data_IF_723149389160
#
_entry.id   IF_723149389160
#
_cell.length_a   1.000
_cell.length_b   1.000
_cell.length_c   1.000
_cell.angle_alpha   90.00
_cell.angle_beta   90.00
_cell.angle_gamma   90.00
#
_symmetry.space_group_name_H-M   'P 1'
#
loop_
_entity.id
_entity.type
_entity.pdbx_description
1 polymer ?
#
# COMPACT_ATOMS: atom_id res chain seq x y z
N UNK A 1 6.93 43.65 33.04
CA UNK A 1 7.47 43.60 31.60
C UNK A 1 8.11 41.88 31.45
N UNK A 2 7.31 41.20 30.72
CA UNK A 2 7.68 39.68 30.61
C UNK A 2 7.98 39.83 28.99
N UNK A 3 9.87 39.78 29.23
CA UNK A 3 10.23 39.49 27.64
C UNK A 3 9.97 37.99 27.31
N UNK A 4 9.61 38.30 25.68
CA UNK A 4 9.48 37.52 25.14
C UNK A 4 10.63 36.39 25.04
N UNK A 5 11.05 35.01 25.04
CA UNK A 5 11.68 34.05 24.70
C UNK A 5 11.74 34.30 23.58
N UNK A 6 12.67 34.63 22.32
CA UNK A 6 12.90 34.86 21.24
C UNK A 6 13.63 33.13 21.25
N UNK A 7 12.57 32.52 20.50
CA UNK A 7 13.19 31.29 19.86
C UNK A 7 13.89 30.97 18.72
N UNK A 8 15.79 31.66 19.56
CA UNK A 8 16.70 31.45 18.36
C UNK A 8 17.14 30.19 17.97
N UNK A 9 16.36 29.78 16.87
CA UNK A 9 16.71 28.42 15.79
C UNK A 9 18.31 28.59 15.72
N UNK A 10 18.91 27.42 15.94
CA UNK A 10 20.25 27.09 15.77
C UNK A 10 20.36 27.10 14.32
N UNK A 11 21.73 27.50 14.01
CA UNK A 11 21.66 28.57 12.72
C UNK A 11 22.44 27.42 11.53
N UNK A 12 22.09 26.31 12.37
CA UNK A 12 23.40 24.92 11.89
C UNK A 12 22.15 23.31 11.88
N UNK A 13 20.56 23.76 11.59
CA UNK A 13 19.92 22.72 12.19
C UNK A 13 20.03 21.55 10.75
N UNK A 14 20.66 20.32 10.42
CA UNK A 14 20.81 19.68 9.34
C UNK A 14 19.18 19.67 8.61
N UNK A 15 19.30 19.18 7.11
CA UNK A 15 18.03 18.94 6.30
C UNK A 15 18.10 18.20 5.94
N UNK A 16 16.45 17.80 5.65
CA UNK A 16 16.53 16.37 4.64
C UNK A 16 15.44 16.56 3.57
N UNK A 17 15.29 16.60 2.14
CA UNK A 17 14.06 16.55 1.30
C UNK A 17 13.89 15.05 1.26
N UNK A 18 12.36 14.90 1.47
CA UNK A 18 11.38 13.65 1.26
C UNK A 18 10.36 13.56 -0.11
N UNK A 19 10.75 12.65 -1.36
CA UNK A 19 9.67 12.83 -2.04
C UNK A 19 8.98 11.53 -1.09
N UNK A 20 7.63 11.57 -0.80
CA UNK A 20 6.42 11.14 0.01
C UNK A 20 5.63 10.39 -0.82
N UNK A 21 4.91 9.27 -0.82
CA UNK A 21 3.70 8.95 -1.44
C UNK A 21 2.58 9.34 -0.72
N UNK A 22 2.84 8.99 0.50
CA UNK A 22 1.44 9.71 1.84
C UNK A 22 1.19 10.69 2.48
N UNK A 23 2.30 11.71 1.53
CA UNK A 23 1.99 13.01 1.95
C UNK A 23 0.89 13.73 1.66
N UNK A 24 -0.01 14.54 2.44
CA UNK A 24 -0.92 15.17 2.69
C UNK A 24 -2.26 13.60 2.96
N UNK A 25 -1.83 13.01 3.20
CA UNK A 25 -2.65 12.09 4.04
C UNK A 25 -2.88 12.22 5.08
N UNK A 26 -4.06 11.86 6.33
CA UNK A 26 -4.23 12.00 7.87
C UNK A 26 -3.25 11.58 8.59
N UNK A 27 -3.05 12.17 9.73
CA UNK A 27 -1.59 11.90 10.40
C UNK A 27 -0.45 12.13 9.99
N UNK A 28 0.09 12.12 8.65
CA UNK A 28 1.30 12.42 8.42
C UNK A 28 2.11 13.27 8.68
N UNK A 29 1.12 14.87 8.42
CA UNK A 29 2.23 15.73 9.00
C UNK A 29 2.25 15.38 10.58
N UNK A 30 1.72 15.17 11.62
CA UNK A 30 2.27 14.70 12.95
C UNK A 30 3.50 13.99 13.13
N UNK A 31 3.42 12.76 12.34
CA UNK A 31 4.02 12.28 12.35
C UNK A 31 5.51 12.62 11.92
N UNK A 32 5.82 13.71 10.71
CA UNK A 32 6.71 14.21 10.43
C UNK A 32 7.14 14.83 11.18
N UNK A 33 6.57 16.26 11.52
CA UNK A 33 6.72 16.72 13.48
C UNK A 33 7.12 16.44 14.44
N UNK A 34 6.90 15.19 14.58
CA UNK A 34 7.28 14.11 15.70
C UNK A 34 9.08 13.94 15.26
N UNK A 35 9.08 13.27 14.01
CA UNK A 35 9.78 12.87 13.16
C UNK A 35 11.38 14.27 13.84
N UNK A 36 10.97 15.24 13.21
CA UNK A 36 11.59 16.52 13.27
C UNK A 36 11.94 17.05 14.32
N UNK A 37 11.02 17.07 15.77
CA UNK A 37 11.72 17.25 17.14
C UNK A 37 12.34 16.41 17.62
N UNK A 38 12.41 15.06 17.72
CA UNK A 38 12.99 13.45 18.03
C UNK A 38 14.34 13.83 17.53
N UNK A 39 14.44 13.81 16.06
CA UNK A 39 15.98 14.15 15.33
C UNK A 39 16.43 15.09 15.34
N UNK A 40 15.89 16.38 16.13
CA UNK A 40 16.34 17.31 15.80
C UNK A 40 16.84 18.48 14.35
N UNK A 41 16.36 18.00 13.32
CA UNK A 41 16.62 18.16 11.83
C UNK A 41 15.27 18.50 11.20
N UNK A 42 15.42 19.67 10.40
CA UNK A 42 14.19 20.19 9.50
C UNK A 42 14.27 19.16 8.08
N UNK A 43 12.54 18.58 8.07
CA UNK A 43 12.23 17.67 6.84
C UNK A 43 11.32 18.81 6.02
N UNK A 44 11.73 17.96 4.92
CA UNK A 44 11.06 19.14 3.56
C UNK A 44 10.04 18.07 2.83
N UNK A 45 9.21 17.81 2.97
CA UNK A 45 7.95 16.84 2.15
C UNK A 45 7.74 17.60 0.64
N UNK A 46 8.26 16.62 -0.30
CA UNK A 46 7.53 16.59 -1.80
C UNK A 46 6.45 15.72 -1.33
N UNK A 47 4.95 15.77 -1.90
CA UNK A 47 4.41 15.23 -2.33
C UNK A 47 4.42 14.54 -4.06
N UNK A 48 4.35 13.02 -3.80
CA UNK A 48 4.56 12.01 -4.89
C UNK A 48 3.67 12.10 -6.20
N UNK A 49 3.34 12.43 -6.96
CA UNK A 49 2.02 11.97 -8.27
C UNK A 49 1.34 10.96 -7.57
N UNK A 50 -0.13 11.44 -8.15
CA UNK A 50 -1.12 10.35 -7.44
C UNK A 50 -1.11 9.66 -8.34
N UNK A 51 -0.93 9.64 -10.06
CA UNK A 51 -1.12 8.69 -11.29
C UNK A 51 0.46 8.25 -10.84
N UNK A 52 0.42 6.44 -10.64
CA UNK A 52 1.28 5.68 -10.64
C UNK A 52 2.44 5.82 -11.91
N UNK A 53 1.86 5.90 -12.89
CA UNK A 53 3.27 6.13 -14.40
C UNK A 53 3.64 7.40 -13.85
N UNK A 54 2.99 8.81 -14.30
CA UNK A 54 3.58 10.21 -13.65
C UNK A 54 5.05 10.07 -12.11
N UNK A 55 4.14 9.12 -11.41
CA UNK A 55 5.31 9.16 -10.07
C UNK A 55 6.59 8.35 -10.66
N UNK A 56 6.33 6.87 -11.26
CA UNK A 56 7.77 6.56 -11.66
C UNK A 56 8.29 7.13 -12.51
N UNK A 57 7.72 7.92 -13.74
CA UNK A 57 8.55 9.35 -14.47
C UNK A 57 9.47 9.96 -13.34
N UNK A 58 8.62 10.46 -12.85
CA UNK A 58 9.18 11.49 -11.88
C UNK A 58 10.65 11.29 -11.09
N UNK A 59 10.55 9.97 -10.42
CA UNK A 59 11.54 9.24 -9.54
C UNK A 59 12.49 8.67 -10.92
N UNK A 60 12.37 8.20 -11.88
CA UNK A 60 13.39 7.58 -12.70
C UNK A 60 13.94 8.90 -13.28
N UNK A 61 13.40 10.10 -13.65
CA UNK A 61 14.11 11.28 -14.26
C UNK A 61 14.71 12.09 -12.79
N UNK A 62 14.77 12.10 -11.52
CA UNK A 62 15.14 12.29 -10.65
C UNK A 62 16.38 11.56 -10.63
N UNK A 63 16.54 10.09 -10.49
CA UNK A 63 17.17 9.10 -10.13
C UNK A 63 18.58 8.97 -11.37
N UNK A 64 17.98 9.12 -12.57
CA UNK A 64 19.21 9.13 -14.00
C UNK A 64 19.57 10.40 -14.05
N UNK A 65 19.34 11.55 -13.82
CA UNK A 65 20.12 12.93 -14.06
C UNK A 65 20.87 13.13 -12.95
N UNK A 66 20.59 12.31 -11.93
CA UNK A 66 22.28 12.09 -10.68
C UNK A 66 21.38 13.40 -10.10
N UNK A 67 20.39 13.85 -9.94
CA UNK A 67 19.62 15.43 -9.36
C UNK A 67 19.79 14.48 -7.40
N UNK A 68 20.36 15.44 -7.09
CA UNK A 68 20.60 15.73 -5.38
C UNK A 68 19.63 16.68 -4.89
N UNK A 69 18.71 17.53 -5.07
CA UNK A 69 17.83 18.02 -4.45
C UNK A 69 17.04 17.08 -3.55
N UNK A 70 16.74 15.96 -3.79
CA UNK A 70 15.56 14.69 -2.93
C UNK A 70 16.85 13.90 -2.75
N UNK A 71 16.86 13.75 -1.22
CA UNK A 71 17.27 12.67 -0.52
C UNK A 71 16.37 11.03 -0.12
N UNK A 72 15.46 11.21 -0.04
CA UNK A 72 14.52 10.01 0.24
C UNK A 72 13.66 10.07 -0.60
N UNK A 73 13.32 8.31 -1.15
CA UNK A 73 12.51 8.80 -2.02
C UNK A 73 11.63 7.78 -1.60
N UNK A 74 10.26 7.83 -1.28
CA UNK A 74 9.24 5.78 -0.72
C UNK A 74 8.93 5.68 -2.64
N UNK A 75 9.31 4.64 -2.77
CA UNK A 75 8.94 3.62 -3.60
C UNK A 75 8.19 2.19 -3.40
N UNK A 76 7.14 1.53 -3.96
CA UNK A 76 6.40 0.77 -4.20
C UNK A 76 7.86 -0.47 -4.85
N UNK A 77 7.06 -1.84 -4.78
CA UNK A 77 7.73 -3.38 -5.10
C UNK A 77 8.00 -2.94 -6.25
N UNK A 78 7.65 -2.22 -7.34
CA UNK A 78 8.45 -2.49 -9.19
C UNK A 78 9.03 -1.66 -9.22
N UNK A 79 8.94 -0.33 -8.62
CA UNK A 79 10.44 0.72 -8.88
C UNK A 79 11.54 0.54 -8.20
N UNK A 80 11.17 -0.39 -6.69
CA UNK A 80 12.72 -0.72 -6.12
C UNK A 80 13.12 -1.95 -7.18
N UNK A 81 12.35 -2.94 -7.82
CA UNK A 81 12.79 -3.53 -8.50
C UNK A 81 13.44 -2.95 -9.67
N UNK A 82 13.18 -2.41 -10.07
CA UNK A 82 13.49 -1.24 -11.10
C UNK A 82 15.22 -1.05 -11.06
N UNK A 83 15.24 -0.18 -9.66
CA UNK A 83 16.50 1.04 -9.38
C UNK A 83 17.39 0.55 -8.55
N UNK A 84 16.96 -0.87 -7.64
CA UNK A 84 18.37 -1.76 -7.25
C UNK A 84 19.20 -1.77 -8.23
N UNK A 85 19.16 -2.35 -9.59
CA UNK A 85 20.18 -2.60 -10.08
C UNK A 85 21.22 -1.69 -10.91
N UNK A 86 20.41 -0.32 -10.84
CA UNK A 86 21.29 0.43 -11.87
C UNK A 86 21.98 1.73 -11.03
N UNK A 87 22.18 1.40 -10.12
CA UNK A 87 23.34 2.02 -9.11
C UNK A 87 23.12 2.98 -8.91
N UNK A 88 21.70 3.81 -8.57
CA UNK A 88 21.39 5.24 -7.73
C UNK A 88 21.30 5.16 -6.77
N UNK A 89 20.87 4.51 -5.74
CA UNK A 89 20.52 3.81 -4.44
C UNK A 89 21.92 3.57 -3.90
N UNK A 90 21.48 4.05 -2.47
CA UNK A 90 22.65 3.31 -1.39
C UNK A 90 22.41 2.30 -0.22
N UNK A 91 23.32 1.57 -0.78
CA UNK A 91 23.37 0.37 0.58
C UNK A 91 23.17 0.77 1.53
N UNK A 92 22.29 -0.27 2.06
CA UNK A 92 22.08 0.11 4.14
C UNK A 92 22.30 -0.59 4.80
N UNK A 93 22.74 -1.87 4.45
CA UNK A 93 22.51 -3.00 5.86
C UNK A 93 24.10 -2.96 6.61
N UNK A 94 24.82 -1.81 6.15
CA UNK A 94 25.94 -1.41 7.18
C UNK A 94 25.28 -0.61 8.12
N UNK A 95 24.16 0.45 7.65
CA UNK A 95 23.44 1.45 8.18
C UNK A 95 22.30 1.54 9.35
N UNK A 96 21.54 1.02 8.30
CA UNK A 96 20.41 0.75 8.74
C UNK A 96 19.73 -0.20 9.19
N UNK A 97 19.81 -0.87 8.02
CA UNK A 97 19.16 -2.19 7.77
C UNK A 97 19.90 -3.37 8.43
N UNK A 98 20.88 -3.28 9.71
CA UNK A 98 21.63 -4.33 9.83
C UNK A 98 21.02 -5.49 10.12
N UNK A 99 21.89 -6.80 10.63
CA UNK A 99 20.68 -7.76 10.79
C UNK A 99 19.88 -8.09 11.65
N UNK A 100 20.48 -6.99 12.76
CA UNK A 100 19.07 -6.78 13.97
C UNK A 100 18.39 -6.20 13.58
N UNK A 101 18.00 -5.15 12.70
CA UNK A 101 16.89 -4.25 12.43
C UNK A 101 16.04 -4.90 11.26
N UNK A 102 16.81 -5.86 10.05
CA UNK A 102 16.21 -6.39 9.03
C UNK A 102 15.34 -8.02 9.95
N UNK A 103 16.27 -8.16 10.71
CA UNK A 103 15.21 -9.29 11.33
C UNK A 103 13.77 -8.63 11.67
N UNK A 104 13.40 -7.94 12.15
CA UNK A 104 12.05 -7.59 12.35
C UNK A 104 11.39 -7.76 11.20
N UNK A 105 11.60 -7.67 9.73
CA UNK A 105 10.70 -7.51 8.84
C UNK A 105 10.56 -9.01 7.77
N UNK A 106 9.32 -9.06 6.82
CA UNK A 106 9.33 -10.15 6.48
C UNK A 106 10.51 -10.86 5.88
N UNK A 107 11.18 -12.17 5.90
CA UNK A 107 12.37 -12.01 5.37
C UNK A 107 12.79 -12.48 3.95
N UNK A 108 11.56 -13.39 2.97
CA UNK A 108 11.34 -13.64 2.03
C UNK A 108 11.30 -12.47 1.27
N UNK A 109 10.67 -11.34 1.76
CA UNK A 109 10.53 -10.04 1.09
C UNK A 109 11.81 -8.79 1.12
N UNK A 110 12.38 -9.34 2.13
CA UNK A 110 13.81 -8.38 2.13
C UNK A 110 14.48 -9.02 1.13
N UNK A 111 14.36 -10.21 0.52
CA UNK A 111 15.57 -10.87 -0.12
C UNK A 111 15.01 -10.46 -1.88
N UNK A 112 13.90 -11.06 -1.82
CA UNK A 112 13.12 -10.96 -2.99
C UNK A 112 13.38 -9.44 -3.62
N UNK A 113 12.71 -8.79 -2.87
CA UNK A 113 12.24 -6.97 -3.34
C UNK A 113 13.63 -5.93 -2.82
N UNK A 114 13.58 -5.80 -1.26
CA UNK A 114 14.75 -4.81 -0.99
C UNK A 114 16.35 -5.34 -1.63
N UNK A 115 16.58 -6.47 -1.40
CA UNK A 115 17.89 -6.84 -1.90
C UNK A 115 18.14 -6.95 -3.68
N UNK A 116 19.69 -6.73 -3.69
CA UNK A 116 20.71 -7.05 -4.96
C UNK A 116 21.87 -7.15 -4.57
N UNK A 117 22.27 -8.22 -5.02
CA UNK A 117 23.75 -8.46 -5.06
C UNK A 117 24.42 -8.54 -3.84
N UNK A 118 23.68 -9.02 -2.92
CA UNK A 118 23.85 -9.23 -1.44
C UNK A 118 23.78 -7.48 -0.69
N UNK A 119 23.59 -6.54 -1.02
CA UNK A 119 23.10 -5.50 -0.62
C UNK A 119 21.70 -5.25 -0.04
N UNK A 120 21.21 -4.51 0.66
CA UNK A 120 19.96 -4.10 1.15
C UNK A 120 19.72 -2.47 0.58
N UNK A 121 18.72 -2.07 -0.22
CA UNK A 121 18.80 -0.75 -0.77
C UNK A 121 17.50 -0.48 -0.37
N UNK A 122 16.69 -0.82 0.35
CA UNK A 122 15.70 0.08 0.98
C UNK A 122 15.02 -0.54 2.29
N UNK A 123 14.09 0.65 3.22
CA UNK A 123 13.40 0.22 4.17
C UNK A 123 11.90 0.56 4.15
N UNK A 124 11.22 -0.88 4.51
CA UNK A 124 10.25 -0.82 4.39
C UNK A 124 9.34 0.18 5.75
N UNK A 125 8.76 0.27 5.57
CA UNK A 125 7.43 1.21 6.41
C UNK A 125 6.17 0.92 6.37
N UNK A 126 5.62 0.34 5.27
CA UNK A 126 4.10 0.29 5.78
C UNK A 126 3.77 -1.09 4.58
N UNK A 127 2.85 -1.61 4.76
CA UNK A 127 2.64 -3.18 4.10
C UNK A 127 0.88 -2.44 3.81
N UNK A 128 0.48 -3.05 2.94
CA UNK A 128 -0.88 -3.04 2.01
C UNK A 128 -0.91 -4.53 1.53
N UNK A 129 -2.04 -5.07 2.65
CA UNK A 129 -2.34 -6.78 2.20
C UNK A 129 -3.95 -5.96 1.54
N UNK A 130 -3.82 -7.37 0.30
CA UNK A 130 -5.55 -6.84 -0.37
C UNK A 130 -5.92 -7.74 0.71
N UNK A 131 -7.41 -7.13 0.81
CA UNK A 131 -8.54 -7.31 1.86
C UNK A 131 -10.17 -7.54 0.65
N UNK A 132 -10.74 -8.28 1.40
CA UNK A 132 -11.79 -8.58 0.75
C UNK A 132 -13.23 -7.95 1.50
N UNK A 133 -13.57 -6.39 0.88
CA UNK A 133 -14.17 -6.00 1.08
C UNK A 133 -15.62 -6.04 0.61
N UNK A 134 -16.58 -5.65 1.53
CA UNK A 134 -18.17 -6.17 0.94
C UNK A 134 -18.75 -5.01 1.70
N UNK A 135 -20.21 -4.90 0.70
CA UNK A 135 -21.09 -3.53 1.00
C UNK A 135 -22.43 -4.32 1.57
N UNK A 136 -22.65 -4.19 3.11
CA UNK A 136 -22.96 -5.27 4.09
C UNK A 136 -24.97 -4.89 3.21
N UNK A 137 -24.87 -3.60 3.24
CA UNK A 137 -26.32 -3.26 2.65
C UNK A 137 -26.73 -3.84 1.07
N UNK A 138 -25.83 -3.87 0.10
CA UNK A 138 -26.37 -4.71 -0.83
C UNK A 138 -26.82 -6.19 -0.28
N UNK A 139 -25.53 -7.03 0.14
CA UNK A 139 -25.53 -8.48 0.56
C UNK A 139 -26.82 -8.76 1.27
N UNK A 140 -27.63 -7.50 2.17
CA UNK A 140 -28.78 -7.68 2.74
C UNK A 140 -30.15 -7.59 2.23
N UNK A 141 -29.77 -6.75 1.17
CA UNK A 141 -31.02 -6.61 -0.02
C UNK A 141 -30.69 -7.86 -0.89
N UNK A 142 -29.58 -8.88 -1.25
CA UNK A 142 -29.69 -10.12 -1.66
C UNK A 142 -29.90 -10.89 -1.09
N UNK A 143 -30.54 -10.98 0.19
CA UNK A 143 -30.55 -11.82 1.57
C UNK A 143 -29.39 -12.98 1.76
N UNK A 144 -28.48 -12.51 1.89
CA UNK A 144 -26.75 -13.13 2.08
C UNK A 144 -26.47 -11.86 3.31
N UNK A 145 -26.02 -12.78 4.25
CA UNK A 145 -25.62 -12.70 5.47
C UNK A 145 -23.63 -12.44 5.29
N UNK A 146 -23.24 -13.31 4.23
CA UNK A 146 -21.97 -13.10 3.88
C UNK A 146 -21.68 -13.62 2.20
N UNK A 147 -20.22 -13.58 1.52
CA UNK A 147 -19.92 -14.16 0.51
C UNK A 147 -18.87 -15.24 0.85
N UNK A 148 -19.36 -16.51 1.17
CA UNK A 148 -18.76 -17.53 1.46
C UNK A 148 -18.02 -18.40 0.42
N UNK A 149 -18.26 -18.09 -0.69
CA UNK A 149 -17.55 -18.78 -2.16
C UNK A 149 -18.22 -18.25 -3.48
N UNK A 150 -17.58 -18.83 -4.18
CA UNK A 150 -17.95 -18.19 -5.61
C UNK A 150 -19.78 -18.25 -6.04
N UNK A 151 -20.05 -18.95 -5.85
CA UNK A 151 -21.73 -19.26 -5.88
C UNK A 151 -21.94 -18.37 -5.44
N UNK A 152 -21.97 -17.89 -3.92
CA UNK A 152 -22.39 -16.64 -3.68
C UNK A 152 -22.33 -15.09 -4.25
N UNK A 153 -21.36 -14.87 -4.90
CA UNK A 153 -21.38 -13.95 -5.86
C UNK A 153 -22.01 -13.71 -7.34
N UNK A 154 -22.33 -15.03 -7.50
CA UNK A 154 -23.44 -15.41 -8.86
C UNK A 154 -25.06 -14.83 -8.45
N UNK A 155 -25.22 -15.25 -6.77
CA UNK A 155 -26.14 -15.25 -6.04
C UNK A 155 -26.58 -13.50 -6.26
N UNK A 156 -25.54 -12.93 -5.77
CA UNK A 156 -25.92 -11.58 -5.38
C UNK A 156 -25.74 -10.97 -6.83
N UNK A 157 -25.07 -11.70 -7.93
CA UNK A 157 -25.43 -10.98 -9.35
C UNK A 157 -26.70 -11.21 -10.22
N UNK A 158 -27.49 -12.02 -9.92
CA UNK A 158 -28.66 -12.50 -10.19
C UNK A 158 -29.48 -11.28 -9.56
N UNK A 159 -29.71 -11.05 -8.22
CA UNK A 159 -30.28 -10.28 -7.01
C UNK A 159 -29.95 -8.79 -7.80
N UNK A 160 -28.95 -8.40 -8.43
CA UNK A 160 -28.81 -6.97 -8.41
C UNK A 160 -28.70 -6.52 -9.93
N UNK A 161 -29.29 -7.95 -10.97
CA UNK A 161 -29.58 -7.81 -12.25
C UNK A 161 -30.77 -6.59 -12.79
N UNK A 162 -30.61 -5.76 -13.31
CA UNK A 162 -31.47 -4.61 -13.95
C UNK A 162 -31.56 -3.25 -13.19
N UNK A 163 -30.60 -3.17 -11.48
CA UNK A 163 -30.76 -2.15 -10.91
C UNK A 163 -29.59 -0.93 -11.24
N UNK A 164 -28.96 -1.22 -12.34
CA UNK A 164 -27.45 -0.23 -12.12
C UNK A 164 -26.70 -1.08 -11.21
N UNK A 165 -26.23 -1.55 -10.57
CA UNK A 165 -25.56 -2.38 -9.33
C UNK A 165 -24.90 -3.95 -9.74
N UNK A 166 -23.61 -3.63 -9.62
CA UNK A 166 -22.57 -5.29 -9.88
C UNK A 166 -22.71 -5.82 -8.66
N UNK A 167 -22.28 -7.51 -8.63
CA UNK A 167 -21.49 -7.97 -7.36
C UNK A 167 -20.27 -7.64 -7.07
N UNK A 168 -19.50 -7.21 -8.24
CA UNK A 168 -18.36 -6.99 -7.71
C UNK A 168 -17.52 -6.07 -8.80
N UNK A 169 -16.55 -5.32 -8.08
CA UNK A 169 -16.09 -4.32 -8.54
C UNK A 169 -14.62 -4.67 -8.80
N UNK A 170 -13.33 -4.12 -9.28
CA UNK A 170 -12.45 -4.10 -9.59
C UNK A 170 -11.32 -2.80 -10.56
N UNK A 171 -10.21 -2.43 -10.72
CA UNK A 171 -9.45 -2.02 -11.13
C UNK A 171 -8.77 -2.64 -12.48
N UNK A 172 -9.44 -2.62 -13.73
CA UNK A 172 -8.59 -3.31 -14.81
C UNK A 172 -8.28 -2.67 -15.48
N UNK A 173 -7.63 -0.88 -15.32
CA UNK A 173 -7.32 -0.29 -16.43
C UNK A 173 -5.91 -0.96 -16.91
N UNK A 174 -5.50 -0.71 -17.64
CA UNK A 174 -4.08 -1.57 -17.78
C UNK A 174 -2.96 -1.65 -17.26
N UNK A 175 -2.71 -0.36 -16.58
CA UNK A 175 -1.48 -0.23 -15.34
C UNK A 175 -2.24 -0.48 -14.03
N UNK A 176 -3.41 -1.37 -13.87
CA UNK A 176 -3.52 -1.69 -12.26
C UNK A 176 -4.06 -3.18 -12.78
N UNK A 177 -4.93 -3.54 -13.86
CA UNK A 177 -5.35 -5.19 -14.02
C UNK A 177 -3.74 -6.25 -13.30
N UNK A 178 -2.81 -6.47 -13.21
CA UNK A 178 -1.68 -7.17 -13.19
C UNK A 178 -2.31 -7.58 -11.37
N UNK A 179 -2.48 -6.29 -10.78
CA UNK A 179 -2.61 -7.14 -9.56
C UNK A 179 -4.16 -7.99 -9.47
N UNK A 180 -4.52 -7.71 -9.83
CA UNK A 180 -6.42 -8.68 -9.98
C UNK A 180 -6.00 -9.98 -10.99
N UNK A 181 -4.82 -10.39 -11.54
CA UNK A 181 -4.50 -11.22 -12.35
C UNK A 181 -3.96 -12.00 -11.45
N UNK A 182 -2.65 -11.50 -10.42
CA UNK A 182 -1.92 -12.17 -9.77
C UNK A 182 -2.50 -12.28 -8.50
N UNK A 183 -4.02 -11.72 -8.42
CA UNK A 183 -4.56 -12.36 -6.66
C UNK A 183 -5.64 -13.26 -7.50
N UNK A 184 -5.60 -13.81 -8.75
CA UNK A 184 -7.26 -14.37 -9.39
C UNK A 184 -6.12 -15.69 -9.38
N UNK A 185 -4.97 -15.31 -10.20
CA UNK A 185 -3.42 -16.63 -10.64
C UNK A 185 -3.63 -17.49 -8.90
N UNK A 186 -2.90 -16.46 -7.99
CA UNK A 186 -2.88 -17.04 -6.78
C UNK A 186 -3.97 -17.87 -5.95
N UNK A 187 -5.28 -17.69 -5.77
CA UNK A 187 -6.38 -18.12 -5.56
C UNK A 187 -6.26 -19.44 -6.41
N UNK A 188 -6.21 -19.47 -7.40
CA UNK A 188 -6.26 -20.66 -8.26
C UNK A 188 -5.29 -21.62 -8.74
N UNK A 189 -4.20 -21.60 -7.62
CA UNK A 189 -3.36 -22.02 -7.22
C UNK A 189 -1.97 -22.33 -8.89
N UNK A 190 -2.05 -21.13 -9.68
CA UNK A 190 -1.74 -21.21 -10.88
C UNK A 190 -0.13 -20.46 -10.77
N UNK A 191 0.59 -20.17 -11.72
CA UNK A 191 1.58 -19.60 -11.61
C UNK A 191 1.51 -18.17 -12.30
N UNK A 192 1.77 -17.09 -11.99
CA UNK A 192 1.75 -15.85 -13.01
C UNK A 192 2.82 -15.75 -13.50
N UNK A 193 3.74 -16.41 -13.95
CA UNK A 193 4.81 -16.47 -14.61
C UNK A 193 5.07 -17.78 -15.73
N UNK A 194 3.78 -18.64 -15.64
CA UNK A 194 3.13 -19.41 -16.95
C UNK A 194 2.18 -19.53 -17.08
N UNK A 195 1.78 -18.44 -17.80
CA UNK A 195 0.62 -18.84 -19.04
C UNK A 195 0.40 -20.14 -19.65
N UNK A 196 0.87 -21.08 -19.37
CA UNK A 196 0.67 -22.89 -20.07
C UNK A 196 -0.24 -23.40 -18.79
N UNK A 197 0.48 -22.92 -17.84
CA UNK A 197 -0.37 -23.76 -16.93
C UNK A 197 -2.01 -23.38 -16.42
N UNK A 198 -2.41 -24.98 -16.21
CA UNK A 198 -4.08 -25.14 -16.29
C UNK A 198 -4.95 -24.24 -15.10
N UNK A 199 -4.13 -24.09 -14.28
CA UNK A 199 -4.72 -22.77 -13.07
C UNK A 199 -4.68 -21.62 -13.30
N UNK A 200 -3.59 -21.03 -14.13
CA UNK A 200 -3.71 -19.80 -14.63
C UNK A 200 -4.07 -19.63 -15.75
N UNK A 201 -4.82 -20.61 -16.72
CA UNK A 201 -5.64 -20.29 -17.71
C UNK A 201 -6.87 -20.49 -16.75
N UNK A 202 -7.44 -21.30 -16.07
CA UNK A 202 -8.83 -20.93 -15.06
C UNK A 202 -9.27 -19.93 -14.46
N UNK A 203 -8.05 -19.06 -14.04
CA UNK A 203 -8.10 -17.59 -13.20
C UNK A 203 -8.33 -16.93 -14.48
N UNK A 204 -7.75 -16.55 -15.26
CA UNK A 204 -8.14 -15.95 -16.30
C UNK A 204 -9.59 -15.88 -17.04
N UNK A 205 -10.07 -17.37 -17.45
CA UNK A 205 -11.15 -17.68 -17.51
C UNK A 205 -12.66 -17.30 -16.82
N UNK A 206 -12.17 -16.95 -15.37
CA UNK A 206 -12.94 -17.04 -14.39
C UNK A 206 -12.83 -15.09 -14.30
N UNK A 207 -11.87 -14.27 -14.59
CA UNK A 207 -12.46 -13.22 -14.84
C UNK A 207 -12.99 -12.57 -15.84
N UNK A 208 -12.46 -13.36 -17.09
CA UNK A 208 -13.06 -13.29 -18.51
C UNK A 208 -14.69 -13.34 -17.91
N UNK A 209 -15.13 -14.49 -17.65
CA UNK A 209 -16.42 -14.54 -17.63
C UNK A 209 -16.92 -13.79 -16.12
N UNK A 210 -16.48 -13.40 -15.28
CA UNK A 210 -16.55 -12.12 -14.93
C UNK A 210 -17.92 -11.07 -15.70
N UNK A 211 -16.71 -10.68 -16.52
CA UNK A 211 -17.28 -9.74 -17.10
C UNK A 211 -18.21 -10.35 -18.29
N UNK A 212 -17.85 -11.22 -19.06
CA UNK A 212 -18.93 -11.78 -19.78
C UNK A 212 -20.68 -12.22 -19.52
N UNK A 213 -20.64 -11.96 -18.17
CA UNK A 213 -22.07 -12.40 -17.43
C UNK A 213 -22.26 -11.39 -16.85
N UNK A 214 -21.64 -9.99 -16.98
CA UNK A 214 -22.02 -8.91 -15.79
C UNK A 214 -21.65 -9.04 -14.53
N UNK A 215 -20.82 -9.58 -14.37
CA UNK A 215 -20.84 -9.40 -12.37
C UNK A 215 -20.04 -8.57 -12.45
N UNK A 216 -19.09 -8.09 -12.98
CA UNK A 216 -18.19 -6.45 -13.33
C UNK A 216 -19.00 -6.02 -14.23
N UNK A 217 -18.96 -4.33 -13.92
CA UNK A 217 -19.38 -3.49 -14.83
C UNK A 217 -18.19 -3.48 -16.36
N UNK A 218 -18.27 -2.92 -17.30
CA UNK A 218 -17.40 -2.68 -18.66
C UNK A 218 -16.62 -1.40 -18.12
N UNK A 219 -16.91 -0.73 -17.61
CA UNK A 219 -16.55 0.72 -16.65
C UNK A 219 -15.24 0.04 -15.78
N UNK A 220 -15.46 -0.90 -15.28
CA UNK A 220 -13.65 -1.56 -14.92
C UNK A 220 -12.90 -1.81 -15.56
N UNK A 221 -13.16 -1.93 -16.99
CA UNK A 221 -11.87 -1.80 -17.81
C UNK A 221 -11.19 -0.69 -17.85
N UNK A 222 -11.56 0.49 -17.71
CA UNK A 222 -10.51 1.71 -17.33
C UNK A 222 -10.58 2.67 -16.33
N UNK A 223 -11.14 1.88 -15.29
CA UNK A 223 -10.96 2.24 -13.41
C UNK A 223 -9.83 2.14 -13.23
N UNK A 224 -8.88 2.85 -12.46
CA UNK A 224 -7.93 2.38 -11.61
C UNK A 224 -8.49 2.31 -10.19
N UNK A 225 -7.81 2.50 -9.23
CA UNK A 225 -8.25 2.32 -7.73
C UNK A 225 -8.75 3.42 -7.31
N UNK A 226 -8.64 4.87 -7.92
CA UNK A 226 -9.33 5.69 -6.98
C UNK A 226 -10.47 5.76 -7.44
N UNK A 227 -10.96 5.67 -9.02
CA UNK A 227 -12.41 5.32 -9.41
C UNK A 227 -13.35 4.56 -8.76
N UNK A 228 -12.60 2.78 -8.77
CA UNK A 228 -12.92 1.95 -7.93
C UNK A 228 -13.40 2.43 -6.85
N UNK A 229 -13.02 2.82 -5.76
CA UNK A 229 -13.14 3.41 -4.35
C UNK A 229 -14.20 4.10 -4.62
N UNK A 230 -14.46 5.34 -5.23
CA UNK A 230 -15.46 6.15 -5.42
C UNK A 230 -16.40 5.47 -5.78
N UNK A 231 -16.53 4.37 -6.63
CA UNK A 231 -18.05 3.67 -7.14
C UNK A 231 -18.42 2.81 -5.76
N UNK A 232 -17.02 2.50 -5.38
CA UNK A 232 -17.70 1.26 -4.24
C UNK A 232 -18.41 2.19 -2.74
N UNK A 233 -17.74 3.07 -2.62
CA UNK A 233 -18.19 4.06 -1.45
C UNK A 233 -19.88 4.94 -1.71
N UNK A 234 -19.80 4.72 -3.10
CA UNK A 234 -21.53 5.45 -3.51
C UNK A 234 -22.17 4.06 -3.84
N UNK A 235 -22.26 2.94 -3.39
CA UNK A 235 -23.19 1.88 -3.57
C UNK A 235 -23.27 0.96 -4.50
N UNK A 236 -21.96 1.38 -5.75
CA UNK A 236 -22.31 0.43 -7.14
C UNK A 236 -21.73 -0.90 -7.36
N UNK A 237 -21.27 -1.39 -6.24
CA UNK A 237 -20.49 -3.03 -6.14
C UNK A 237 -20.90 -3.20 -4.47
N UNK A 238 -21.48 -4.91 -4.85
CA UNK A 238 -20.95 -5.74 -3.50
C UNK A 238 -20.15 -6.16 -2.69
N UNK A 239 -19.48 -6.58 -3.73
CA UNK A 239 -17.82 -6.56 -3.41
C UNK A 239 -16.67 -6.20 -3.86
N UNK A 240 -15.61 -6.13 -3.10
CA UNK A 240 -14.07 -5.59 -4.17
C UNK A 240 -12.92 -6.09 -2.98
N UNK A 241 -11.60 -6.48 -3.94
CA UNK A 241 -10.72 -6.68 -3.67
C UNK A 241 -9.80 -5.13 -3.87
N UNK A 242 -9.38 -4.72 -2.63
CA UNK A 242 -8.63 -3.56 -2.09
C UNK A 242 -7.90 -3.50 -1.36
N UNK A 243 -6.80 -3.11 -1.36
CA UNK A 243 -5.50 -2.50 -0.52
C UNK A 243 -5.91 -1.91 1.25
N UNK A 244 -5.51 -2.60 2.04
CA UNK A 244 -6.08 -2.26 2.85
C UNK A 244 -5.82 -0.46 3.45
N UNK A 245 -5.24 -0.41 2.77
CA UNK A 245 -4.66 1.41 2.97
C UNK A 245 -5.91 2.08 2.48
N UNK A 246 -7.26 1.72 2.01
CA UNK A 246 -8.11 2.55 1.43
C UNK A 246 -9.29 2.51 3.00
N UNK A 247 -8.76 1.66 4.09
CA UNK A 247 -9.79 1.75 5.07
C UNK A 247 -9.66 3.52 5.71
N UNK A 248 -8.91 4.47 5.51
CA UNK A 248 -9.27 5.77 5.76
C UNK A 248 -10.09 6.43 4.91
N UNK A 249 -9.84 6.12 3.80
CA UNK A 249 -11.14 6.65 2.72
C UNK A 249 -11.96 6.02 2.99
N UNK A 250 -12.68 5.38 3.72
CA UNK A 250 -14.16 4.61 4.40
C UNK A 250 -14.59 5.01 5.69
N UNK A 251 -13.87 5.37 6.56
CA UNK A 251 -13.87 6.19 7.31
C UNK A 251 -14.21 7.47 7.24
N UNK A 252 -13.10 8.19 6.71
CA UNK A 252 -13.78 9.56 6.28
C UNK A 252 -14.70 10.07 4.96
N UNK A 253 -15.38 9.02 4.20
CA UNK A 253 -16.72 8.85 3.87
C UNK A 253 -17.91 8.80 4.90
N UNK A 254 -17.44 8.34 6.08
CA UNK A 254 -18.87 7.63 6.48
C UNK A 254 -19.21 6.68 6.73
N UNK A 255 -18.87 5.94 5.16
CA UNK A 255 -19.33 4.13 5.12
C UNK A 255 -18.83 3.07 5.67
N UNK A 256 -17.59 3.09 6.44
CA UNK A 256 -17.22 1.86 6.88
C UNK A 256 -18.01 1.52 8.75
N UNK A 257 -18.51 0.46 8.55
CA UNK A 257 -18.82 -0.42 10.00
C UNK A 257 -19.41 -1.51 9.05
N UNK A 258 -20.00 -2.28 10.22
CA UNK A 258 -20.23 -3.89 10.10
C UNK A 258 -21.51 -4.17 9.27
N UNK A 259 -22.47 -3.31 9.24
CA UNK A 259 -23.91 -2.87 8.58
C UNK A 259 -23.58 -2.39 7.55
N UNK A 260 -22.35 -1.65 6.95
CA UNK A 260 -22.17 -1.14 5.37
C UNK A 260 -21.05 -1.92 5.27
N UNK A 261 -20.29 -0.58 4.49
CA UNK A 261 -18.74 -1.26 4.15
C UNK A 261 -17.70 -1.66 5.07
N UNK A 262 -17.59 -3.32 4.96
CA UNK A 262 -16.45 -3.99 6.25
C UNK A 262 -15.60 -4.90 5.10
N UNK A 263 -14.37 -4.98 6.03
CA UNK A 263 -13.67 -6.04 5.55
C UNK A 263 -14.16 -7.25 5.95
N UNK A 264 -14.49 -8.61 4.84
CA UNK A 264 -15.10 -9.99 5.34
C UNK A 264 -14.03 -10.94 5.13
N UNK A 265 -14.21 -12.30 5.80
CA UNK A 265 -13.13 -13.07 5.31
C UNK A 265 -13.32 -13.49 3.69
N UNK A 266 -12.25 -14.08 2.83
CA UNK A 266 -12.62 -14.72 1.88
C UNK A 266 -13.42 -15.64 1.43
N UNK A 267 -13.75 -15.40 0.45
CA UNK A 267 -14.51 -16.29 0.29
C UNK A 267 -13.62 -17.49 -0.20
N UNK A 268 -14.26 -18.63 -0.28
CA UNK A 268 -13.30 -19.86 -0.61
C UNK A 268 -12.80 -20.34 -2.46
N UNK A 269 -11.50 -19.86 -2.23
CA UNK A 269 -10.68 -20.42 -3.32
C UNK A 269 -10.05 -21.86 -3.37
N UNK A 270 -9.60 -22.05 -4.08
CA UNK A 270 -8.44 -23.37 -4.47
C UNK A 270 -7.09 -23.23 -3.11
N UNK A 271 -6.85 -21.79 -2.96
CA UNK A 271 -5.55 -21.19 -2.03
C UNK A 271 -5.68 -20.59 -1.06
N UNK A 272 -5.22 -20.78 0.13
CA UNK A 272 -5.70 -19.33 0.86
C UNK A 272 -4.49 -18.59 1.30
N UNK A 273 -4.52 -17.57 -0.12
CA UNK A 273 -3.59 -16.60 0.01
C UNK A 273 -3.71 -15.37 -0.18
N UNK A 274 -2.99 -14.29 -0.47
CA UNK A 274 -3.22 -12.54 -0.55
C UNK A 274 -2.05 -12.31 -1.33
N UNK A 275 -1.95 -10.98 -2.27
CA UNK A 275 -1.25 -10.16 -2.47
C UNK A 275 -0.91 -9.28 -1.02
N UNK A 276 0.65 -8.94 -0.81
CA UNK A 276 0.69 -7.78 -0.02
C UNK A 276 1.91 -6.90 -1.08
N UNK A 277 1.68 -5.59 -1.37
CA UNK A 277 2.38 -4.47 -1.66
C UNK A 277 2.96 -4.01 -0.69
N UNK A 278 4.31 -3.27 -0.54
CA UNK A 278 4.92 -2.42 0.46
C UNK A 278 5.44 -1.11 -0.33
N UNK A 279 5.76 -0.30 0.83
CA UNK A 279 6.26 0.73 0.29
C UNK A 279 7.37 1.15 1.11
N UNK A 280 8.29 1.41 0.40
CA UNK A 280 9.93 1.79 1.03
C UNK A 280 10.36 3.04 1.16
N UNK A 281 11.39 3.32 1.62
CA UNK A 281 12.11 4.91 1.63
C UNK A 281 13.28 4.01 1.10
N UNK A 282 14.07 4.77 -0.01
CA UNK A 282 14.97 4.32 -0.69
C UNK A 282 16.00 5.97 -0.77
N UNK A 283 17.40 5.82 -0.24
CA UNK A 283 18.42 7.00 -0.16
C UNK A 283 18.82 7.01 -1.46
N UNK A 284 18.61 8.48 -1.85
CA UNK A 284 19.71 8.43 -3.51
C UNK A 284 20.97 8.72 -3.01
N UNK A 285 21.53 8.10 -4.12
CA UNK A 285 23.29 8.08 -3.71
C UNK A 285 23.71 8.91 -3.86
N UNK A 286 23.21 10.18 -4.73
CA UNK A 286 23.80 11.63 -4.92
C UNK A 286 23.08 12.75 -3.60
N UNK A 287 22.26 11.92 -2.89
CA UNK A 287 21.98 13.25 -1.45
C UNK A 287 23.62 13.87 -1.28
N UNK A 288 23.19 15.55 -1.06
CA UNK A 288 23.77 16.17 -0.20
C UNK A 288 23.78 15.81 1.03
N UNK A 289 22.55 15.18 1.84
CA UNK A 289 22.48 15.04 3.04
C UNK A 289 22.50 13.99 3.58
N UNK A 290 23.05 13.00 3.34
CA UNK A 290 23.42 11.54 3.70
C UNK A 290 23.24 11.16 5.23
N UNK A 291 23.73 11.80 6.05
CA UNK A 291 23.83 11.97 7.45
C UNK A 291 22.91 12.15 7.97
N UNK A 292 21.99 13.08 7.81
CA UNK A 292 20.85 13.43 7.99
C UNK A 292 19.27 12.37 7.42
N UNK A 293 19.66 11.70 6.31
CA UNK A 293 19.05 11.09 5.37
C UNK A 293 19.12 9.62 6.19
N UNK A 294 20.36 9.10 6.56
CA UNK A 294 20.76 7.75 7.57
C UNK A 294 19.61 7.76 9.28
N UNK A 295 19.99 9.33 9.59
CA UNK A 295 19.44 9.32 10.98
C UNK A 295 17.79 9.27 10.43
N UNK A 296 17.16 9.70 9.49
CA UNK A 296 15.45 9.63 9.49
C UNK A 296 15.50 7.96 9.14
N UNK A 297 16.10 7.61 8.31
CA UNK A 297 15.95 5.60 8.45
C UNK A 297 15.95 5.19 9.13
N UNK A 298 17.19 5.32 9.82
CA UNK A 298 17.04 4.34 11.31
C UNK A 298 15.90 4.98 12.84
N UNK A 299 15.59 6.09 12.31
CA UNK A 299 14.04 6.39 13.46
C UNK A 299 13.06 5.23 12.73
N UNK A 300 12.94 5.74 11.46
CA UNK A 300 11.90 5.25 11.02
C UNK A 300 11.92 3.35 10.56
N UNK A 301 12.91 3.20 10.89
CA UNK A 301 13.05 1.93 10.44
C UNK A 301 12.48 1.37 12.18
N UNK A 302 12.86 1.99 13.31
CA UNK A 302 12.49 1.55 14.82
C UNK A 302 11.48 1.09 14.91
N UNK A 303 10.72 0.44 16.12
CA UNK A 303 9.57 -0.24 16.48
C UNK A 303 8.60 1.39 17.37
N UNK A 304 9.26 1.77 17.96
CA UNK A 304 8.51 3.08 18.48
C UNK A 304 8.07 3.92 17.17
N UNK A 305 8.51 4.42 16.34
CA UNK A 305 8.20 5.09 15.12
C UNK A 305 7.59 4.33 14.14
N UNK A 306 7.75 3.17 13.64
CA UNK A 306 7.01 2.25 12.69
C UNK A 306 5.23 2.15 13.87
N UNK A 307 5.68 1.93 14.93
CA UNK A 307 4.27 1.81 15.85
C UNK A 307 3.39 3.05 15.37
N UNK A 308 4.20 4.39 15.82
CA UNK A 308 3.70 5.82 15.87
C UNK A 308 3.23 6.16 14.24
N UNK A 309 3.39 5.69 13.50
CA UNK A 309 3.52 5.80 12.03
C UNK A 309 1.82 5.16 11.91
N UNK A 310 1.98 4.17 12.08
CA UNK A 310 0.76 2.94 11.93
C UNK A 310 -0.38 3.40 12.58
N UNK A 311 -0.43 4.35 13.71
CA UNK A 311 -1.45 4.39 14.51
C UNK A 311 -1.82 6.06 13.96
N UNK A 312 -0.75 7.70 13.81
CA UNK A 312 -1.88 8.38 13.28
C UNK A 312 -2.03 8.16 11.59
N UNK A 313 -1.57 7.18 10.55
CA UNK A 313 -1.71 7.06 9.01
C UNK A 313 -3.37 6.35 9.09
N UNK A 314 -3.70 5.29 9.85
CA UNK A 314 -4.22 3.82 9.98
C UNK A 314 -3.50 3.26 9.17
N UNK A 315 -2.54 3.29 8.39
CA UNK A 315 -1.86 1.98 7.65
C UNK A 315 -0.94 0.62 8.30
N UNK A 316 -1.08 -0.16 7.81
CA UNK A 316 -0.54 -1.32 8.64
C UNK A 316 1.28 -1.31 8.37
N UNK A 317 1.64 -1.12 9.70
CA UNK A 317 3.17 -1.07 9.54
C UNK A 317 4.14 -2.53 8.62
N UNK A 318 5.21 -2.39 8.21
CA UNK A 318 5.99 -3.33 7.75
C UNK A 318 6.69 -4.38 8.51
N UNK A 319 6.80 -3.57 9.90
CA UNK A 319 7.76 -4.22 11.04
C UNK A 319 6.58 -5.53 11.47
N UNK A 320 7.45 -6.64 11.75
CA UNK A 320 6.02 -7.78 12.23
C UNK A 320 6.12 -7.73 13.83
N UNK A 321 7.03 -7.37 14.65
CA UNK A 321 7.38 -6.85 15.82
C UNK A 321 6.14 -6.19 16.14
N UNK A 322 5.79 -5.03 15.50
CA UNK A 322 4.46 -3.78 15.69
C UNK A 322 3.20 -4.27 15.23
N UNK A 323 3.31 -5.49 14.41
CA UNK A 323 2.18 -6.20 13.97
C UNK A 323 1.52 -7.01 14.85
N UNK A 324 2.82 -7.86 15.44
CA UNK A 324 2.17 -8.99 16.47
C UNK A 324 1.63 -8.12 17.93
N UNK A 325 2.49 -6.85 18.13
CA UNK A 325 2.24 -6.07 19.66
C UNK A 325 0.59 -6.13 19.81
N UNK A 326 -0.15 -6.95 20.82
CA UNK A 326 -1.16 -6.83 21.68
C UNK A 326 -2.20 -5.36 21.53
N UNK A 327 -1.10 -4.47 22.09
CA UNK A 327 -1.46 -2.97 21.88
C UNK A 327 -1.22 -1.69 20.93
N UNK A 328 -1.00 -2.83 19.80
CA UNK A 328 -1.16 -2.14 18.37
C UNK A 328 -2.65 -2.65 18.01
N UNK A 329 -3.46 -1.59 17.73
CA UNK A 329 -4.68 -1.85 16.61
C UNK A 329 -5.19 -0.24 16.03
N UNK A 330 -5.49 -1.53 14.62
CA UNK A 330 -5.96 -0.31 13.79
C UNK A 330 -7.35 0.13 13.78
N UNK A 331 -7.92 0.43 15.06
CA UNK A 331 -9.11 1.16 15.24
C UNK A 331 -10.17 -0.31 14.99
N UNK A 332 -9.76 -1.62 15.41
CA UNK A 332 -10.83 -2.93 15.45
C UNK A 332 -10.75 -3.80 14.58
N UNK A 333 -9.92 -3.65 13.79
CA UNK A 333 -9.11 -4.68 12.48
C UNK A 333 -8.32 -5.49 13.02
N UNK A 334 -8.77 -6.91 13.18
CA UNK A 334 -7.94 -8.14 13.58
C UNK A 334 -7.48 -8.21 12.17
N UNK A 335 -5.95 -7.92 12.31
CA UNK A 335 -5.17 -8.03 11.55
C UNK A 335 -4.60 -9.95 11.37
#
# INVERSE_FOLDING_TARGET
KKEAASDIVPENRQELTILHVDAGTEGFDSFISQAEKDLGIKIHIEKCPANADNRQAKIATLLTSGDDSVDLITVNDEMISEFKHKGFLLPLEDTVMTEETAANFLQEYLKEICMSDGHIFSVPFRMDIMAFWVNQELLDQAGLDRLSCLSDLEILQKKLQNTGKYAYGDAWEISYIYNSISEYVDFFGGDYTDWTDPKTREASEYMKRMLDTGMISEENLIDQHDQLNEKFINGQYGCMFMYTGVLSTFQNAGVYGKDKIHMAPFPEFDEKVTNIATWQYVLNKNSAHKEAALKFLQYVSGYEASKNYGQLTKMCPARLDVIEDKNFDLDGIEM
#
